data_IF_013401057330
#
_entry.id   IF_013401057330
#
_cell.length_a   1.000
_cell.length_b   1.000
_cell.length_c   1.000
_cell.angle_alpha   90.00
_cell.angle_beta   90.00
_cell.angle_gamma   90.00
#
_symmetry.space_group_name_H-M   'P 1'
#
loop_
_entity.id
_entity.type
_entity.pdbx_description
1 polymer ?
#
# COMPACT_ATOMS: atom_id res chain seq x y z
N UNK A 1 13.09 28.81 61.82
CA UNK A 1 12.36 27.74 61.29
C UNK A 1 12.03 27.93 59.74
N UNK A 2 12.94 27.63 58.96
CA UNK A 2 13.05 28.21 57.58
C UNK A 2 11.68 26.90 57.19
N UNK A 3 10.49 28.07 56.37
CA UNK A 3 10.37 27.43 55.15
C UNK A 3 9.76 28.04 53.99
N UNK A 4 10.46 27.47 52.53
CA UNK A 4 9.39 27.61 51.57
C UNK A 4 9.69 29.13 50.41
N UNK A 5 10.32 28.44 49.59
CA UNK A 5 9.95 29.15 48.25
C UNK A 5 11.08 30.27 47.27
N UNK A 6 12.26 29.40 46.41
CA UNK A 6 12.95 29.69 45.44
C UNK A 6 12.07 29.71 43.95
N UNK A 7 11.09 30.33 43.91
CA UNK A 7 9.90 30.94 42.92
C UNK A 7 11.26 31.49 41.78
N UNK A 8 12.07 29.90 41.05
CA UNK A 8 13.05 30.65 40.17
C UNK A 8 12.18 30.87 38.79
N UNK A 9 11.64 31.76 38.29
CA UNK A 9 11.42 32.32 37.41
C UNK A 9 11.71 31.57 35.88
N UNK A 10 10.69 30.85 35.66
CA UNK A 10 11.00 30.39 34.28
C UNK A 10 9.88 31.18 33.29
N UNK A 11 10.51 32.08 33.29
CA UNK A 11 9.43 32.93 32.57
C UNK A 11 9.47 32.57 30.72
N UNK A 12 8.46 32.22 30.04
CA UNK A 12 8.16 32.97 28.88
C UNK A 12 9.02 32.70 27.97
N UNK A 13 9.56 31.29 27.07
CA UNK A 13 9.64 31.06 26.11
C UNK A 13 9.27 29.79 25.53
N UNK A 14 8.81 29.05 25.91
CA UNK A 14 7.57 27.75 25.71
C UNK A 14 6.95 28.20 24.40
N UNK A 15 6.19 28.75 24.44
CA UNK A 15 5.30 28.69 23.07
C UNK A 15 5.64 29.33 21.90
N UNK A 16 6.77 29.78 21.93
CA UNK A 16 7.72 30.16 20.93
C UNK A 16 7.87 29.16 19.94
N UNK A 17 8.75 28.41 20.94
CA UNK A 17 9.37 27.01 20.24
C UNK A 17 8.28 25.73 19.89
N UNK A 18 7.19 25.62 20.28
CA UNK A 18 6.22 25.24 20.08
C UNK A 18 5.69 25.49 18.96
N UNK A 19 5.39 26.48 19.00
CA UNK A 19 5.18 27.57 17.75
C UNK A 19 5.96 27.13 16.33
N UNK A 20 6.64 27.35 16.87
CA UNK A 20 8.28 27.25 15.55
C UNK A 20 8.04 25.61 15.15
N UNK A 21 8.02 24.46 16.29
CA UNK A 21 8.27 23.06 16.02
C UNK A 21 6.89 22.75 14.96
N UNK A 22 5.62 23.50 15.82
CA UNK A 22 4.30 23.26 14.43
C UNK A 22 4.05 24.22 13.32
N UNK A 23 4.89 25.04 13.24
CA UNK A 23 4.97 25.51 12.31
C UNK A 23 6.45 24.96 10.87
N UNK A 24 6.92 24.60 11.35
CA UNK A 24 8.38 23.63 10.82
C UNK A 24 7.48 22.26 10.79
N UNK A 25 6.85 21.65 11.13
CA UNK A 25 6.11 20.26 10.57
C UNK A 25 4.72 20.92 9.65
N UNK A 26 4.40 22.12 9.63
CA UNK A 26 3.61 22.83 8.29
C UNK A 26 4.39 23.02 7.12
N UNK A 27 5.08 21.79 6.41
CA UNK A 27 5.70 21.94 5.26
C UNK A 27 4.17 21.79 4.56
N UNK A 28 3.80 22.81 3.79
CA UNK A 28 2.73 23.37 2.72
C UNK A 28 3.08 22.27 1.82
N UNK A 29 2.45 20.73 1.41
CA UNK A 29 2.35 20.23 0.79
C UNK A 29 2.31 20.76 -1.04
N UNK A 30 3.76 20.89 -1.14
CA UNK A 30 3.44 21.73 -2.80
C UNK A 30 2.58 20.90 -3.64
N UNK A 31 2.24 21.89 -4.83
CA UNK A 31 1.67 21.55 -5.87
C UNK A 31 1.74 20.05 -6.58
N UNK A 32 3.64 20.23 -6.65
CA UNK A 32 4.13 19.03 -7.41
C UNK A 32 3.99 17.64 -6.19
N UNK A 33 4.33 17.53 -4.92
CA UNK A 33 3.87 16.30 -4.38
C UNK A 33 2.78 16.01 -4.17
N UNK A 34 2.01 16.97 -4.15
CA UNK A 34 0.34 16.44 -3.88
C UNK A 34 -0.24 15.74 -5.57
N UNK A 35 0.24 16.04 -6.56
CA UNK A 35 0.36 15.54 -7.78
C UNK A 35 0.77 14.44 -7.81
N UNK A 36 2.37 14.30 -7.21
CA UNK A 36 2.90 12.86 -6.27
C UNK A 36 2.42 11.81 -5.92
N UNK A 37 1.36 12.43 -5.00
CA UNK A 37 1.05 11.77 -3.73
C UNK A 37 -0.12 10.77 -4.91
N UNK A 38 -0.89 11.92 -5.30
CA UNK A 38 -1.83 11.20 -6.19
C UNK A 38 -2.04 10.09 -7.37
N UNK A 39 -0.46 10.41 -8.16
CA UNK A 39 -0.58 9.56 -9.16
C UNK A 39 0.02 7.92 -8.44
N UNK A 40 1.00 8.26 -7.05
CA UNK A 40 1.14 6.97 -6.61
C UNK A 40 0.34 6.72 -6.26
N UNK A 41 -1.28 7.16 -5.43
CA UNK A 41 -2.13 6.37 -4.93
C UNK A 41 -2.97 5.50 -6.43
N UNK A 42 -3.01 6.49 -7.31
CA UNK A 42 -3.71 5.67 -8.55
C UNK A 42 -3.01 4.51 -8.74
N UNK A 43 -1.79 4.36 -9.03
CA UNK A 43 -0.68 3.14 -9.15
C UNK A 43 -0.57 2.15 -7.91
N UNK A 44 -0.67 2.51 -6.86
CA UNK A 44 -1.56 1.65 -5.70
C UNK A 44 -3.23 0.78 -5.83
N UNK A 45 -3.59 1.34 -6.42
CA UNK A 45 -4.78 1.11 -6.41
C UNK A 45 -5.00 0.49 -7.42
N UNK A 46 -4.26 0.61 -8.93
CA UNK A 46 -4.39 -0.03 -9.96
C UNK A 46 -3.52 -1.21 -9.70
N UNK A 47 -2.79 -1.40 -8.40
CA UNK A 47 -2.32 -3.09 -8.52
C UNK A 47 -3.29 -3.72 -7.41
N UNK A 48 -3.82 -3.19 -6.50
CA UNK A 48 -4.35 -3.77 -5.31
C UNK A 48 -5.66 -4.24 -5.82
N UNK A 49 -6.84 -3.47 -6.52
CA UNK A 49 -7.97 -3.70 -7.19
C UNK A 49 -8.08 -4.12 -8.64
N UNK A 50 -7.20 -3.99 -9.21
CA UNK A 50 -6.82 -4.29 -10.39
C UNK A 50 -6.50 -5.67 -11.24
N UNK A 51 -4.94 -5.23 -11.12
CA UNK A 51 -4.12 -6.39 -11.27
C UNK A 51 -3.69 -7.83 -10.19
N UNK A 52 -3.39 -7.33 -8.71
CA UNK A 52 -3.25 -8.67 -8.02
C UNK A 52 -4.79 -9.35 -7.84
N UNK A 53 -5.36 -8.59 -8.13
CA UNK A 53 -6.74 -10.10 -7.75
C UNK A 53 -7.54 -10.61 -8.96
N UNK A 54 -6.55 -10.15 -10.04
CA UNK A 54 -6.73 -10.45 -11.41
C UNK A 54 -6.01 -11.57 -11.70
N UNK A 55 -4.41 -11.49 -11.17
CA UNK A 55 -3.40 -12.30 -11.46
C UNK A 55 -3.14 -13.75 -10.03
N UNK A 56 -4.42 -13.39 -9.26
CA UNK A 56 -3.87 -14.10 -7.86
C UNK A 56 -4.53 -15.36 -7.91
N UNK A 57 -5.67 -15.74 -8.68
CA UNK A 57 -6.35 -17.07 -9.09
C UNK A 57 -5.10 -17.27 -9.66
N UNK A 58 -4.54 -17.59 -11.22
CA UNK A 58 -3.40 -17.68 -11.79
C UNK A 58 -2.09 -18.12 -10.96
N UNK A 59 -1.59 -17.23 -10.23
CA UNK A 59 -0.79 -17.68 -9.16
C UNK A 59 -0.68 -18.68 -8.06
N UNK A 60 -1.96 -19.14 -7.66
CA UNK A 60 -2.24 -19.63 -6.51
C UNK A 60 -3.13 -21.16 -6.81
N UNK A 61 -3.57 -21.15 -7.76
CA UNK A 61 -4.36 -22.46 -8.19
C UNK A 61 -3.63 -23.18 -8.76
N UNK A 62 -2.15 -23.11 -9.38
CA UNK A 62 -1.70 -24.28 -9.82
C UNK A 62 -1.15 -25.08 -8.08
N UNK A 63 -0.94 -24.70 -7.33
CA UNK A 63 -0.34 -25.28 -6.22
C UNK A 63 -1.31 -25.91 -5.22
N UNK A 64 -2.71 -25.48 -4.86
CA UNK A 64 -3.93 -25.67 -4.57
C UNK A 64 -4.90 -24.72 -3.93
N UNK A 65 -5.84 -25.30 -4.21
CA UNK A 65 -7.15 -24.56 -3.95
C UNK A 65 -7.35 -23.98 -2.50
N UNK A 66 -6.69 -25.16 -1.57
CA UNK A 66 -6.73 -24.75 0.08
C UNK A 66 -5.56 -23.50 0.18
N UNK A 67 -4.37 -23.29 -0.57
CA UNK A 67 -3.50 -22.51 -1.07
C UNK A 67 -3.80 -21.23 -0.80
N UNK A 68 -4.92 -21.29 -1.86
CA UNK A 68 -5.77 -19.63 -2.50
C UNK A 68 -6.63 -19.28 -1.63
N UNK A 69 -7.22 -19.93 -0.63
CA UNK A 69 -8.28 -19.64 -0.12
C UNK A 69 -7.83 -19.36 1.44
N UNK A 70 -6.77 -20.00 1.59
CA UNK A 70 -5.77 -19.51 2.83
C UNK A 70 -4.69 -17.88 2.92
N UNK A 71 -4.31 -18.37 1.70
CA UNK A 71 -3.11 -16.89 1.58
C UNK A 71 -3.95 -15.82 1.29
N UNK A 72 -5.73 -16.10 0.45
CA UNK A 72 -6.73 -14.65 0.56
C UNK A 72 -7.02 -14.43 1.71
N UNK A 73 -7.23 -15.53 3.01
CA UNK A 73 -7.82 -14.99 4.27
C UNK A 73 -7.01 -14.39 4.85
N UNK A 74 -5.36 -14.83 4.78
CA UNK A 74 -4.38 -14.29 5.58
C UNK A 74 -4.03 -12.80 5.27
N UNK A 75 -4.36 -12.72 3.87
CA UNK A 75 -3.72 -11.13 3.17
C UNK A 75 -5.07 -10.48 3.90
N UNK A 76 -6.56 -10.74 3.84
CA UNK A 76 -7.70 -9.74 4.48
C UNK A 76 -7.52 -9.48 5.57
N UNK A 77 -6.74 -10.35 6.60
CA UNK A 77 -6.42 -10.25 7.86
C UNK A 77 -5.53 -8.68 8.46
N UNK A 78 -4.30 -9.28 7.06
CA UNK A 78 -3.00 -8.53 7.48
C UNK A 78 -3.47 -7.13 6.85
N UNK A 79 -3.89 -6.49 5.90
CA UNK A 79 -4.57 -5.66 5.52
C UNK A 79 -5.07 -4.38 6.48
N UNK A 80 -5.71 -4.74 7.60
CA UNK A 80 -6.62 -4.37 8.76
C UNK A 80 -5.41 -3.69 9.60
N UNK A 81 -4.60 -4.76 9.62
CA UNK A 81 -3.34 -5.05 10.88
C UNK A 81 -2.10 -3.67 10.52
N UNK A 82 -1.83 -3.63 8.89
CA UNK A 82 -0.66 -2.62 8.43
C UNK A 82 -1.46 -1.05 7.86
N UNK A 83 -2.95 -0.76 7.75
CA UNK A 83 -3.67 -0.02 8.13
C UNK A 83 -3.61 0.66 9.26
N UNK A 84 -2.99 -0.27 10.78
CA UNK A 84 -2.80 0.59 11.79
C UNK A 84 -1.13 0.89 11.99
N UNK A 85 -0.20 0.53 11.08
CA UNK A 85 0.54 0.78 11.03
C UNK A 85 1.01 2.31 11.52
N UNK A 86 0.52 3.14 10.49
CA UNK A 86 0.58 4.29 10.51
C UNK A 86 0.45 5.50 11.55
N UNK A 87 -0.24 4.93 12.77
CA UNK A 87 -0.41 5.53 14.09
C UNK A 87 0.65 5.30 15.04
N UNK A 88 1.64 4.48 15.05
CA UNK A 88 2.41 3.86 15.21
C UNK A 88 3.67 4.67 14.66
N UNK A 89 4.06 4.47 13.44
CA UNK A 89 5.02 4.97 12.37
C UNK A 89 4.73 5.77 11.34
N UNK A 90 4.80 7.25 11.82
CA UNK A 90 4.25 8.22 10.61
C UNK A 90 5.12 8.42 10.05
N UNK A 91 5.35 8.26 8.46
CA UNK A 91 6.04 8.24 7.86
C UNK A 91 5.52 9.85 6.88
N UNK A 92 6.27 11.22 6.84
CA UNK A 92 6.23 12.11 6.68
C UNK A 92 6.88 12.11 5.09
N UNK A 93 8.06 11.60 4.82
CA UNK A 93 9.39 11.68 4.25
C UNK A 93 8.39 10.98 2.58
N UNK A 94 8.68 12.04 1.88
CA UNK A 94 8.19 11.98 0.42
C UNK A 94 8.94 11.21 -0.10
N UNK A 95 10.77 10.85 -0.21
CA UNK A 95 11.44 10.00 -1.26
C UNK A 95 10.92 8.30 -0.44
N UNK A 96 10.88 8.28 0.81
CA UNK A 96 10.69 6.89 1.20
C UNK A 96 9.24 6.57 1.04
N UNK A 97 8.45 7.57 0.91
CA UNK A 97 7.00 7.04 0.48
C UNK A 97 7.12 6.74 -1.35
N UNK A 98 7.69 7.16 -1.83
CA UNK A 98 8.36 7.02 -3.41
C UNK A 98 9.00 5.73 -3.44
N UNK A 99 10.10 5.35 -2.55
CA UNK A 99 10.64 4.08 -2.48
C UNK A 99 9.95 3.10 -2.35
N UNK A 100 8.85 3.24 -1.17
CA UNK A 100 7.74 2.08 -0.89
C UNK A 100 6.73 2.01 -1.65
N UNK A 101 6.41 2.74 -2.78
CA UNK A 101 5.91 2.33 -4.16
C UNK A 101 6.19 1.70 -4.51
N UNK A 102 7.82 2.07 -5.04
CA UNK A 102 8.59 1.31 -6.42
C UNK A 102 8.69 -0.14 -5.47
N UNK A 103 8.79 -0.01 -4.53
CA UNK A 103 9.04 -1.65 -3.86
C UNK A 103 7.66 -2.55 -3.66
N UNK A 104 6.14 -1.50 -3.45
CA UNK A 104 4.98 -2.50 -3.75
C UNK A 104 4.94 -2.74 -5.64
N UNK A 105 5.67 -1.98 -5.98
CA UNK A 105 5.47 -2.31 -7.58
C UNK A 105 6.32 -3.53 -7.98
N UNK A 106 7.46 -3.39 -7.45
CA UNK A 106 8.28 -4.65 -7.80
C UNK A 106 7.56 -5.92 -6.83
N UNK A 107 7.05 -5.89 -6.03
CA UNK A 107 6.44 -6.65 -5.23
C UNK A 107 5.08 -7.18 -6.08
N UNK A 108 4.29 -6.55 -6.60
CA UNK A 108 3.39 -7.10 -7.37
C UNK A 108 3.59 -7.38 -8.92
N UNK A 109 5.09 -7.08 -9.28
CA UNK A 109 5.87 -7.73 -10.55
C UNK A 109 6.14 -8.59 -10.65
N UNK A 110 6.33 -9.22 -8.91
CA UNK A 110 7.03 -11.10 -8.75
C UNK A 110 5.57 -11.37 -8.61
N UNK A 111 4.23 -11.39 -7.98
CA UNK A 111 3.63 -11.85 -8.42
C UNK A 111 2.67 -12.22 -9.60
N UNK A 112 2.42 -11.24 -10.50
CA UNK A 112 2.27 -11.18 -12.19
C UNK A 112 3.87 -12.40 -12.01
N UNK A 113 4.86 -12.35 -12.36
CA UNK A 113 5.85 -13.62 -12.76
C UNK A 113 5.61 -14.75 -12.28
N UNK A 114 5.01 -14.94 -10.81
CA UNK A 114 4.45 -16.25 -10.31
C UNK A 114 3.14 -16.71 -11.02
N UNK A 115 2.40 -15.56 -11.67
CA UNK A 115 1.34 -16.13 -12.36
C UNK A 115 1.37 -16.48 -14.02
N UNK A 116 2.65 -16.26 -14.66
CA UNK A 116 3.42 -16.32 -16.11
C UNK A 116 3.63 -17.65 -15.85
N UNK A 117 4.20 -17.88 -14.66
CA UNK A 117 4.60 -19.01 -14.73
C UNK A 117 3.50 -20.46 -14.79
N UNK A 118 2.37 -19.74 -14.09
CA UNK A 118 1.38 -21.29 -14.13
C UNK A 118 1.08 -21.82 -16.06
N UNK A 119 1.15 -23.34 -15.94
CA UNK A 119 0.90 -24.40 -14.78
C UNK A 119 2.14 -24.82 -14.68
N UNK A 120 4.02 -24.64 -14.79
CA UNK A 120 4.87 -25.17 -14.37
C UNK A 120 5.32 -24.59 -13.15
N UNK A 121 5.32 -26.18 -11.83
CA UNK A 121 5.59 -25.45 -10.17
C UNK A 121 7.07 -24.51 -10.16
N UNK A 122 6.65 -23.45 -9.68
CA UNK A 122 8.28 -22.75 -9.37
C UNK A 122 8.82 -24.44 -8.40
N UNK A 123 10.50 -24.07 -8.87
CA UNK A 123 10.90 -25.31 -8.07
C UNK A 123 10.76 -26.63 -8.12
N UNK A 124 10.05 -27.23 -8.93
CA UNK A 124 9.15 -28.32 -9.07
C UNK A 124 8.62 -28.98 -7.36
N UNK A 125 8.42 -27.85 -6.81
CA UNK A 125 7.77 -27.70 -5.15
C UNK A 125 6.43 -27.53 -5.00
N UNK A 126 5.76 -28.34 -4.62
CA UNK A 126 4.22 -27.68 -4.09
C UNK A 126 4.08 -26.65 -3.39
N UNK A 127 4.77 -27.16 -1.73
CA UNK A 127 5.27 -26.68 -0.84
C UNK A 127 6.15 -25.04 -0.53
N UNK A 128 6.81 -25.06 -1.41
CA UNK A 128 7.84 -23.85 -1.59
C UNK A 128 6.87 -22.55 -2.36
N UNK A 129 6.77 -23.47 -3.53
CA UNK A 129 5.77 -21.92 -4.49
C UNK A 129 4.68 -21.78 -3.54
N UNK A 130 3.75 -22.71 -3.37
CA UNK A 130 2.90 -22.09 -1.97
C UNK A 130 3.40 -21.07 -1.19
N UNK A 131 4.26 -20.94 -0.47
CA UNK A 131 4.79 -19.97 0.81
C UNK A 131 4.86 -18.88 -0.25
N UNK A 132 6.02 -19.09 -0.98
CA UNK A 132 5.95 -17.89 -1.98
C UNK A 132 5.03 -17.33 -2.26
N UNK A 133 4.46 -18.07 -2.77
CA UNK A 133 2.98 -16.88 -3.18
C UNK A 133 2.40 -16.54 -2.07
N UNK A 134 2.20 -17.22 -1.39
CA UNK A 134 0.88 -16.24 -0.10
C UNK A 134 2.09 -15.34 0.62
N UNK A 135 3.07 -15.85 0.84
CA UNK A 135 3.83 -14.45 1.26
C UNK A 135 4.38 -13.66 0.78
N UNK A 136 4.49 -13.45 -0.83
CA UNK A 136 4.61 -12.64 -1.56
C UNK A 136 2.81 -11.39 -1.58
N UNK A 137 1.67 -12.43 -1.59
CA UNK A 137 0.73 -12.09 -1.25
C UNK A 137 0.20 -11.22 -0.12
N UNK A 138 0.93 -11.58 0.73
CA UNK A 138 0.94 -10.91 2.29
C UNK A 138 1.43 -9.75 2.24
N UNK A 139 3.06 -9.41 2.04
CA UNK A 139 3.84 -9.00 1.64
C UNK A 139 3.22 -7.25 0.81
N UNK A 140 2.46 -7.64 -0.25
CA UNK A 140 1.90 -7.04 -1.65
C UNK A 140 0.74 -6.20 -0.56
N UNK A 141 0.06 -6.97 0.00
CA UNK A 141 -1.28 -6.79 1.21
C UNK A 141 -0.94 -5.56 2.15
N UNK A 142 -0.40 -5.71 2.53
CA UNK A 142 0.38 -5.25 3.80
C UNK A 142 1.02 -3.94 3.28
N UNK A 143 1.85 -3.98 2.08
CA UNK A 143 2.89 -2.90 1.59
C UNK A 143 1.12 -1.78 0.72
N UNK A 144 0.46 -2.03 -0.02
CA UNK A 144 -0.44 -1.42 -0.51
C UNK A 144 -1.34 -0.54 0.95
N UNK A 145 -2.07 -1.48 1.74
CA UNK A 145 -2.60 -0.66 2.59
C UNK A 145 -2.02 0.49 3.59
N UNK A 146 -0.82 -0.14 3.74
CA UNK A 146 0.04 0.80 4.48
C UNK A 146 0.31 2.29 3.67
N UNK A 147 0.69 2.37 2.42
CA UNK A 147 0.77 3.12 1.38
C UNK A 147 -0.37 3.63 1.54
N UNK A 148 -1.67 3.36 1.38
CA UNK A 148 -2.85 4.31 1.12
C UNK A 148 -3.36 4.82 2.16
N UNK A 149 -2.97 4.33 3.60
CA UNK A 149 -3.24 5.35 4.93
C UNK A 149 -2.71 6.43 4.95
N UNK A 150 -0.94 6.24 4.47
CA UNK A 150 0.09 7.48 4.78
C UNK A 150 -0.95 8.74 3.42
N UNK A 151 -0.95 7.80 2.30
CA UNK A 151 -1.07 9.07 1.43
C UNK A 151 -2.36 9.87 1.66
N UNK A 152 -3.28 8.94 2.33
CA UNK A 152 -4.81 9.42 2.95
C UNK A 152 -4.28 10.16 4.18
N UNK A 153 -3.43 10.06 5.46
CA UNK A 153 -2.72 10.88 5.80
C UNK A 153 -2.54 12.34 5.51
N UNK A 154 -1.64 11.89 4.77
CA UNK A 154 -1.07 13.10 4.10
C UNK A 154 -2.01 14.21 3.22
N UNK A 155 -3.03 13.81 2.59
CA UNK A 155 -3.48 14.19 2.07
C UNK A 155 -4.88 15.36 2.79
N UNK A 156 -4.79 14.45 3.72
CA UNK A 156 -5.93 15.11 4.98
C UNK A 156 -5.25 16.28 5.87
N UNK A 157 -4.38 16.42 5.92
CA UNK A 157 -2.85 17.48 6.26
C UNK A 157 -3.28 18.75 5.40
N UNK A 158 -3.90 19.21 6.35
CA UNK A 158 -4.23 21.25 5.86
C UNK A 158 -5.29 21.55 5.76
N UNK A 159 -5.44 22.83 5.48
CA UNK A 159 -6.87 24.10 5.51
C UNK A 159 -7.40 23.60 4.08
N UNK A 160 -6.87 22.65 3.19
CA UNK A 160 -8.44 22.67 2.07
C UNK A 160 -8.28 20.73 2.11
N UNK A 161 -8.27 20.10 3.31
CA UNK A 161 -8.57 18.49 3.18
C UNK A 161 -9.18 18.15 2.74
N UNK A 162 -10.66 18.97 2.28
CA UNK A 162 -11.99 17.53 2.27
C UNK A 162 -11.42 17.49 0.32
N UNK A 163 -11.41 18.98 -0.22
CA UNK A 163 -11.03 18.91 -1.86
C UNK A 163 -9.97 18.25 -2.34
N UNK A 164 -8.90 17.98 -1.58
CA UNK A 164 -7.63 17.02 -1.45
C UNK A 164 -8.15 15.90 -1.40
N UNK A 165 -8.81 15.32 -0.15
CA UNK A 165 -9.42 13.95 -0.07
C UNK A 165 -10.11 13.05 -1.05
N UNK A 166 -11.31 14.40 -1.73
CA UNK A 166 -12.01 14.28 -3.16
C UNK A 166 -11.39 14.05 -3.53
N UNK A 167 -10.15 14.58 -4.47
CA UNK A 167 -9.43 14.09 -5.48
C UNK A 167 -8.72 12.90 -5.56
N UNK A 168 -8.01 12.69 -3.69
CA UNK A 168 -7.78 11.36 -3.69
C UNK A 168 -8.98 10.20 -3.70
N UNK A 169 -10.14 10.27 -3.65
CA UNK A 169 -11.11 9.41 -3.91
C UNK A 169 -11.25 8.71 -5.71
N UNK A 170 -11.32 10.23 -6.20
CA UNK A 170 -11.75 10.19 -7.84
C UNK A 170 -10.01 9.43 -8.51
N UNK A 171 -8.97 9.53 -7.55
CA UNK A 171 -7.91 8.76 -7.90
C UNK A 171 -7.20 7.19 -7.68
N UNK A 172 -8.49 6.95 -6.61
CA UNK A 172 -8.35 5.94 -6.45
C UNK A 172 -9.49 5.11 -7.21
N UNK A 173 -10.44 5.37 -7.85
CA UNK A 173 -11.33 5.06 -8.67
C UNK A 173 -10.96 4.84 -9.90
N UNK A 174 -10.29 5.99 -10.35
CA UNK A 174 -9.27 5.33 -11.34
C UNK A 174 -8.27 4.28 -11.79
N UNK A 175 -7.60 4.81 -10.74
CA UNK A 175 -6.13 3.55 -10.43
C UNK A 175 -7.02 2.24 -10.81
N UNK A 176 -8.28 2.05 -10.19
CA UNK A 176 -8.85 0.51 -9.93
C UNK A 176 -9.54 0.49 -11.25
N UNK A 177 -9.94 1.13 -11.76
CA UNK A 177 -10.24 1.18 -13.18
C UNK A 177 -9.50 0.55 -14.13
N UNK A 178 -8.31 1.67 -14.37
CA UNK A 178 -7.20 1.32 -15.39
C UNK A 178 -6.59 0.16 -15.07
N UNK A 179 -6.26 -0.37 -13.85
CA UNK A 179 -5.70 -1.47 -13.82
C UNK A 179 -6.30 -2.36 -14.59
N UNK A 180 -8.17 -2.72 -13.58
CA UNK A 180 -8.67 -3.61 -14.64
C UNK A 180 -9.21 -3.34 -15.62
N UNK A 181 -8.58 -2.25 -16.33
CA UNK A 181 -9.21 -2.12 -17.86
C UNK A 181 -8.13 -2.65 -18.92
N UNK A 182 -6.63 -2.66 -18.11
CA UNK A 182 -5.64 -3.42 -18.54
C UNK A 182 -5.04 -4.55 -18.25
N UNK A 183 -5.93 -5.12 -17.07
CA UNK A 183 -5.44 -6.65 -17.15
C UNK A 183 -6.71 -7.15 -17.87
N UNK A 184 -7.48 -6.82 -18.40
CA UNK A 184 -8.92 -7.80 -18.84
C UNK A 184 -8.46 -7.78 -20.07
N UNK A 185 -7.76 -6.90 -21.19
CA UNK A 185 -7.39 -7.32 -22.12
C UNK A 185 -6.47 -8.22 -22.62
N UNK A 186 -5.09 -7.73 -21.37
CA UNK A 186 -3.90 -8.66 -21.30
C UNK A 186 -4.26 -10.38 -21.00
N UNK A 187 -4.92 -10.99 -19.70
CA UNK A 187 -5.62 -12.12 -19.50
C UNK A 187 -6.52 -12.32 -20.97
N UNK A 188 -7.37 -11.72 -21.57
CA UNK A 188 -8.41 -12.71 -22.21
C UNK A 188 -8.07 -12.28 -23.41
N UNK A 189 -7.08 -11.68 -24.03
CA UNK A 189 -6.82 -11.75 -25.44
C UNK A 189 -5.41 -12.11 -25.40
N UNK A 190 -4.20 -11.77 -24.65
CA UNK A 190 -2.94 -12.20 -25.24
C UNK A 190 -2.59 -13.72 -24.62
N UNK A 191 -3.63 -14.29 -23.68
CA UNK A 191 -3.15 -15.42 -22.93
C UNK A 191 -2.31 -15.72 -22.65
N UNK A 192 -1.53 -14.59 -21.87
CA UNK A 192 -0.53 -14.72 -21.08
C UNK A 192 -0.02 -15.81 -19.78
N UNK A 193 -1.24 -15.50 -19.04
CA UNK A 193 -1.40 -16.54 -18.15
C UNK A 193 -2.31 -17.52 -18.86
N UNK A 194 -1.16 -19.36 -18.94
CA UNK A 194 -2.48 -20.33 -18.73
C UNK A 194 -2.88 -20.61 -17.87
N UNK A 195 -4.32 -21.26 -17.92
CA UNK A 195 -5.20 -21.26 -16.73
C UNK A 195 -4.60 -22.66 -16.26
N UNK A 196 -4.45 -23.01 -15.11
CA UNK A 196 -3.86 -24.49 -14.59
C UNK A 196 -5.54 -25.41 -14.89
N UNK A 197 -5.19 -26.25 -15.56
CA UNK A 197 -6.88 -27.30 -15.53
C UNK A 197 -7.65 -27.50 -14.38
N UNK A 198 -8.76 -27.61 -14.17
CA UNK A 198 -9.82 -27.13 -13.03
C UNK A 198 -9.95 -28.88 -13.20
N UNK A 199 -9.16 -28.84 -11.78
CA UNK A 199 -9.29 -30.10 -10.77
C UNK A 199 -10.75 -31.00 -10.89
N UNK A 200 -10.62 -32.03 -10.95
CA UNK A 200 -11.75 -33.02 -11.14
C UNK A 200 -12.07 -32.99 -9.51
#
# INVERSE_FOLDING_TARGET
MNNTANSFKFSKDSPKLEARQSAAAKSQITNSTYIIILIATAVVNAQMNGIVPSVTSYASLPYSQATYHYGLALANVVSPTMSFLPFFITTKSIPILCALTVCSSIVTSFIIFLAALSPNLIFDSHIIGSCLAVGASLLAAGLHSYLRVVFASLLRQGEQSESRLFWCGVFIQIGSFAGSAVMFPLINFVHIFTSAPPCR
#
